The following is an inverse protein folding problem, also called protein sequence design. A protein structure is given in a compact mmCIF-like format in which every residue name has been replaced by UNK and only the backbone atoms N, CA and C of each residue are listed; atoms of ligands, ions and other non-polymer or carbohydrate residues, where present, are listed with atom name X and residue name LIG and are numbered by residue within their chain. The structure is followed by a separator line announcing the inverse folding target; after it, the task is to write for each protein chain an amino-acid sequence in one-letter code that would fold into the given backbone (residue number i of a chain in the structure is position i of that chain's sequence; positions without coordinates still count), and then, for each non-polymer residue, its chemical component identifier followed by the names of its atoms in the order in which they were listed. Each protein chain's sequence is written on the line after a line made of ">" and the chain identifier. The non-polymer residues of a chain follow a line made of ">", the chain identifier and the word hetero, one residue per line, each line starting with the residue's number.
data_IF_198966683985
#
_entry.id   IF_198966683985
#
_cell.length_a   1.000
_cell.length_b   1.000
_cell.length_c   1.000
_cell.angle_alpha   90.00
_cell.angle_beta   90.00
_cell.angle_gamma   90.00
#
_symmetry.space_group_name_H-M   'P 1'
#
loop_
_entity.id
_entity.type
_entity.pdbx_description
1 polymer ?
#
# COMPACT_ATOMS: atom_id res chain seq x y z
N UNK A 1 -11.75 11.03 -6.11
CA UNK A 1 -10.98 9.89 -5.37
C UNK A 1 -10.98 9.41 -3.99
N UNK A 2 -10.73 10.27 -3.22
CA UNK A 2 -10.56 9.85 -1.94
C UNK A 2 -11.64 9.64 -0.93
N UNK A 3 -12.93 10.19 -1.68
CA UNK A 3 -13.91 10.23 -0.40
C UNK A 3 -14.77 8.63 -1.35
N UNK A 4 -14.04 7.65 -2.19
CA UNK A 4 -14.88 6.84 -2.27
C UNK A 4 -14.04 5.79 -1.69
N UNK A 5 -12.29 5.73 -1.72
CA UNK A 5 -11.76 4.96 -0.64
C UNK A 5 -11.96 5.18 0.63
N UNK A 6 -12.85 6.85 1.47
CA UNK A 6 -13.04 6.79 2.58
C UNK A 6 -14.54 5.81 2.38
N UNK A 7 -14.97 5.80 1.63
CA UNK A 7 -16.32 4.72 1.54
C UNK A 7 -15.70 3.58 1.54
N UNK A 8 -14.75 3.20 0.93
CA UNK A 8 -14.53 1.63 0.77
C UNK A 8 -13.64 0.97 2.18
N UNK A 9 -13.16 1.94 3.07
CA UNK A 9 -12.68 1.62 4.46
C UNK A 9 -14.06 1.51 4.93
N UNK A 10 -15.36 2.61 4.97
CA UNK A 10 -16.46 2.63 5.82
C UNK A 10 -17.45 1.26 5.99
N UNK A 11 -17.19 0.56 4.44
CA UNK A 11 -17.68 -0.55 4.03
C UNK A 11 -17.18 -2.40 4.74
N UNK A 12 -15.84 -2.06 4.95
CA UNK A 12 -15.19 -3.17 5.41
C UNK A 12 -15.01 -2.62 7.08
N UNK A 13 -15.90 -1.59 7.34
CA UNK A 13 -15.66 -0.82 8.92
C UNK A 13 -14.20 -0.92 9.67
N UNK A 14 -13.33 -0.34 8.58
CA UNK A 14 -12.09 -0.21 9.23
C UNK A 14 -11.75 1.04 9.00
N UNK A 15 -11.91 1.74 10.67
CA UNK A 15 -11.50 3.22 10.06
C UNK A 15 -9.85 3.83 9.28
N UNK A 16 -9.76 4.73 8.74
CA UNK A 16 -8.52 4.99 8.50
C UNK A 16 -7.39 5.75 9.61
N UNK A 17 -6.54 5.50 9.93
CA UNK A 17 -5.48 6.27 11.00
C UNK A 17 -5.55 7.81 11.05
N UNK A 18 -5.79 8.47 12.00
CA UNK A 18 -6.11 9.60 12.32
C UNK A 18 -4.15 10.16 12.01
N UNK A 19 -4.10 11.48 12.33
CA UNK A 19 -3.07 12.06 12.59
C UNK A 19 -2.40 11.26 13.12
N UNK A 20 -0.77 10.80 13.56
CA UNK A 20 -0.37 9.91 14.24
C UNK A 20 -0.15 10.62 15.76
N UNK A 21 0.09 11.83 15.58
CA UNK A 21 0.32 12.50 17.08
C UNK A 21 -0.95 12.39 17.58
N UNK A 22 -2.20 11.98 17.61
CA UNK A 22 -3.48 12.01 18.05
C UNK A 22 -3.49 10.51 18.49
N UNK A 23 -2.52 9.47 18.10
CA UNK A 23 -2.57 8.09 18.31
C UNK A 23 -1.23 7.66 19.28
N UNK A 24 -1.14 9.03 19.87
CA UNK A 24 0.24 8.24 20.98
C UNK A 24 -0.51 8.74 21.94
N UNK A 25 0.23 7.67 22.89
CA UNK A 25 -0.86 6.74 23.82
C UNK A 25 0.50 6.87 25.21
N UNK A 26 0.55 7.78 26.33
CA UNK A 26 1.85 7.37 27.08
C UNK A 26 3.31 7.43 26.51
N UNK A 27 3.64 8.45 25.47
CA UNK A 27 4.35 8.11 24.35
C UNK A 27 4.30 7.27 23.60
N UNK A 28 3.73 6.41 23.37
CA UNK A 28 3.83 5.32 22.42
C UNK A 28 2.73 5.46 21.24
N UNK A 29 2.97 4.91 20.09
CA UNK A 29 2.05 5.10 18.94
C UNK A 29 1.02 3.71 18.97
N UNK A 30 0.06 3.89 19.72
CA UNK A 30 -0.86 2.81 19.73
C UNK A 30 -1.82 3.12 18.68
N UNK A 31 -2.17 2.26 17.56
CA UNK A 31 -3.72 2.51 16.41
C UNK A 31 -4.28 0.84 17.05
N UNK A 32 -5.36 1.44 17.22
CA UNK A 32 -6.22 1.17 18.12
C UNK A 32 -7.62 0.91 16.85
N UNK A 33 -8.66 -0.30 16.33
CA UNK A 33 -8.52 -1.24 16.57
C UNK A 33 -7.56 -2.03 15.15
N UNK A 34 -6.85 -3.58 15.55
CA UNK A 34 -6.27 -3.54 14.86
C UNK A 34 -6.48 -4.02 13.48
N UNK A 35 -8.18 -4.64 13.79
CA UNK A 35 -8.66 -4.64 11.87
C UNK A 35 -7.76 -5.44 11.68
N UNK A 36 -6.74 -5.85 11.56
CA UNK A 36 -6.14 -7.18 10.88
C UNK A 36 -7.22 -7.81 9.79
N UNK A 37 -7.78 -8.86 10.31
CA UNK A 37 -8.88 -9.92 9.49
C UNK A 37 -9.78 -8.63 8.29
N UNK A 38 -10.27 -7.83 8.90
CA UNK A 38 -10.94 -7.13 7.97
C UNK A 38 -10.18 -6.17 6.77
N UNK A 39 -8.64 -5.71 7.30
CA UNK A 39 -7.75 -5.82 6.16
C UNK A 39 -7.46 -6.63 5.48
N UNK A 40 -6.75 -7.78 5.94
CA UNK A 40 -6.65 -9.28 5.34
C UNK A 40 -7.73 -9.69 4.51
N UNK A 41 -9.15 -9.68 4.88
CA UNK A 41 -9.83 -10.45 3.76
C UNK A 41 -10.62 -9.63 2.32
N UNK A 42 -9.93 -8.28 2.26
CA UNK A 42 -10.11 -7.64 1.02
C UNK A 42 -9.02 -8.38 -0.28
N UNK A 43 -8.49 -9.26 0.43
CA UNK A 43 -7.33 -9.57 -0.74
C UNK A 43 -7.17 -11.16 -0.98
N UNK A 44 -7.08 -11.63 -2.30
CA UNK A 44 -6.94 -13.08 -2.68
C UNK A 44 -5.90 -13.75 -1.51
N UNK A 45 -6.05 -15.20 -1.58
CA UNK A 45 -5.12 -15.82 -0.52
C UNK A 45 -3.42 -15.85 -1.38
N UNK A 46 -3.46 -15.64 -2.65
CA UNK A 46 -2.47 -15.83 -3.11
C UNK A 46 -1.83 -14.25 -3.20
N UNK A 47 -2.05 -13.45 -2.93
CA UNK A 47 -2.13 -11.67 -2.66
C UNK A 47 -1.30 -11.96 -1.48
N UNK A 48 -2.26 -12.09 -0.39
CA UNK A 48 -2.17 -12.42 1.13
C UNK A 48 -0.80 -12.87 1.51
N UNK A 49 -0.82 -14.09 1.25
CA UNK A 49 0.89 -14.55 0.92
C UNK A 49 1.95 -13.54 0.40
N UNK A 50 1.93 -12.92 -0.20
CA UNK A 50 3.12 -11.94 -0.79
C UNK A 50 2.90 -10.43 0.36
N UNK A 51 1.66 -10.03 0.97
CA UNK A 51 1.63 -9.57 1.95
C UNK A 51 1.75 -9.61 2.90
N UNK A 52 1.70 -10.77 3.58
CA UNK A 52 2.21 -11.08 5.04
C UNK A 52 4.05 -11.00 4.94
N UNK A 53 4.66 -11.12 3.21
CA UNK A 53 6.13 -11.07 3.53
C UNK A 53 6.32 -10.08 3.70
N UNK A 54 5.38 -8.96 2.76
CA UNK A 54 6.07 -7.66 2.76
C UNK A 54 5.70 -7.03 4.29
N UNK A 55 4.67 -6.89 4.76
CA UNK A 55 4.71 -6.89 6.23
C UNK A 55 5.48 -7.25 7.14
N UNK A 56 6.09 -9.06 7.13
CA UNK A 56 7.58 -9.17 7.88
C UNK A 56 8.45 -8.67 7.08
N UNK A 57 8.57 -8.06 6.02
CA UNK A 57 9.87 -7.77 5.32
C UNK A 57 10.50 -6.46 5.87
N UNK A 58 9.01 -5.23 6.10
CA UNK A 58 9.32 -3.79 5.90
C UNK A 58 9.39 -3.69 7.31
N UNK A 59 8.81 -4.26 8.66
CA UNK A 59 8.36 -4.28 9.64
C UNK A 59 10.02 -5.00 10.48
N UNK A 60 10.04 -6.22 9.98
CA UNK A 60 10.98 -7.27 9.96
C UNK A 60 12.58 -6.64 9.82
N UNK A 61 12.92 -5.77 9.10
CA UNK A 61 14.18 -4.81 8.77
C UNK A 61 15.00 -4.28 9.71
N UNK A 62 13.94 -4.10 10.73
CA UNK A 62 14.24 -3.65 12.23
C UNK A 62 14.19 -4.19 13.21
N UNK A 63 14.15 -5.53 13.35
CA UNK A 63 13.37 -6.17 14.79
C UNK A 63 14.38 -7.56 14.42
N UNK A 64 16.15 -7.34 14.28
CA UNK A 64 16.71 -8.35 14.56
C UNK A 64 16.99 -8.61 16.37
N UNK A 65 15.85 -8.83 16.50
CA UNK A 65 16.08 -9.89 17.63
C UNK A 65 15.04 -10.18 18.17
N UNK A 66 15.05 -11.70 18.60
CA UNK A 66 13.82 -12.19 19.56
C UNK A 66 12.23 -12.33 19.13
N UNK A 67 11.48 -12.98 18.82
CA UNK A 67 10.11 -13.49 18.16
C UNK A 67 9.81 -14.08 19.46
N UNK A 68 9.45 -13.66 20.21
CA UNK A 68 8.10 -13.26 21.19
C UNK A 68 7.71 -12.31 21.89
N UNK A 69 7.03 -11.66 21.69
CA UNK A 69 5.35 -10.62 22.29
C UNK A 69 5.39 -10.02 21.35
N UNK A 70 3.46 -9.84 20.79
CA UNK A 70 3.13 -8.79 20.32
C UNK A 70 3.12 -7.32 20.82
N UNK A 71 3.44 -6.99 21.89
CA UNK A 71 3.91 -5.86 22.99
C UNK A 71 5.28 -5.27 23.25
N UNK A 72 6.35 -6.32 22.62
CA UNK A 72 7.41 -5.75 22.24
C UNK A 72 7.63 -4.24 22.04
N UNK A 73 7.99 -3.27 22.93
CA UNK A 73 8.07 -1.79 22.11
C UNK A 73 9.09 -1.41 21.25
N UNK A 74 9.11 -1.30 20.15
CA UNK A 74 10.30 -0.89 19.50
C UNK A 74 10.35 0.57 18.87
N UNK A 75 11.55 1.02 18.21
CA UNK A 75 11.75 2.48 18.20
C UNK A 75 12.14 2.66 16.54
N UNK A 76 11.03 3.84 16.15
CA UNK A 76 11.24 3.84 14.51
C UNK A 76 11.39 5.39 14.50
N UNK A 77 12.29 6.19 13.46
CA UNK A 77 12.30 7.05 12.99
C UNK A 77 11.09 7.50 12.01
N UNK A 78 10.29 8.57 12.17
CA UNK A 78 8.85 9.12 11.88
C UNK A 78 9.32 9.14 10.45
N UNK A 79 10.15 9.93 9.76
CA UNK A 79 10.36 9.65 8.61
C UNK A 79 10.67 8.45 7.77
N UNK A 80 11.16 7.26 8.37
CA UNK A 80 11.33 5.72 8.31
C UNK A 80 9.84 5.03 8.29
N UNK A 81 9.14 5.53 9.27
CA UNK A 81 7.39 4.72 9.02
C UNK A 81 6.90 5.55 7.68
N UNK A 82 6.84 6.58 7.36
CA UNK A 82 6.47 7.52 6.58
C UNK A 82 6.91 6.57 5.25
N UNK A 83 8.09 6.79 5.00
CA UNK A 83 8.69 5.69 3.76
C UNK A 83 8.00 4.35 3.73
N UNK A 84 8.04 4.01 4.42
CA UNK A 84 7.18 2.29 4.82
C UNK A 84 5.83 2.49 4.18
N UNK A 85 5.46 3.59 4.87
CA UNK A 85 3.88 3.69 4.77
C UNK A 85 3.63 3.96 3.03
N UNK A 86 4.54 4.71 2.36
CA UNK A 86 3.88 5.02 1.30
C UNK A 86 4.49 3.89 0.15
N UNK A 87 5.62 3.45 0.72
CA UNK A 87 6.46 2.55 -0.23
C UNK A 87 5.12 1.10 -0.03
N UNK A 88 4.70 0.57 1.32
CA UNK A 88 2.73 -0.08 1.26
C UNK A 88 1.75 0.18 0.41
N UNK A 89 1.70 1.30 0.57
CA UNK A 89 0.35 2.12 -0.66
C UNK A 89 0.86 1.63 -2.14
N UNK A 90 2.44 1.65 -2.19
CA UNK A 90 2.53 1.52 -4.21
C UNK A 90 2.34 -0.20 -3.92
N UNK A 91 3.17 -0.96 -2.87
CA UNK A 91 2.95 -2.25 -2.78
C UNK A 91 1.42 -2.88 -2.98
N UNK A 92 0.46 -2.21 -2.32
CA UNK A 92 -0.89 -2.81 -2.60
C UNK A 92 -1.57 -2.44 -3.86
N UNK A 93 -1.00 -1.38 -4.45
CA UNK A 93 -1.30 -0.96 -5.81
C UNK A 93 -1.20 -1.40 -6.64
N UNK A 94 0.69 -2.14 -6.92
CA UNK A 94 1.06 -3.23 -7.53
C UNK A 94 0.47 -4.15 -7.88
N UNK A 95 0.12 -5.00 -6.43
CA UNK A 95 -0.45 -6.56 -6.11
C UNK A 95 -1.90 -6.17 -7.07
N UNK A 96 -2.28 -5.52 -6.79
CA UNK A 96 -4.00 -5.20 -7.50
C UNK A 96 -3.36 -4.94 -9.09
N UNK A 97 -2.70 -4.70 -9.38
CA UNK A 97 -2.53 -4.56 -10.98
C UNK A 97 -2.00 -5.80 -11.28
N UNK A 98 -0.99 -6.12 -10.90
CA UNK A 98 -0.58 -7.57 -11.14
C UNK A 98 -1.55 -8.81 -11.19
N UNK A 99 -2.12 -8.59 -9.86
CA UNK A 99 -3.11 -9.91 -9.70
C UNK A 99 -4.06 -9.94 -10.76
N UNK A 100 -4.87 -8.41 -11.08
CA UNK A 100 -5.48 -8.53 -12.43
C UNK A 100 -5.40 -9.11 -13.51
N UNK A 101 -4.15 -8.45 -13.96
CA UNK A 101 -3.02 -9.39 -14.87
C UNK A 101 -3.34 -10.72 -15.14
N UNK A 102 -2.50 -10.65 -14.57
CA UNK A 102 -2.92 -12.30 -13.68
C UNK A 102 -4.02 -12.81 -14.59
N UNK A 103 -4.99 -12.52 -13.65
CA UNK A 103 -6.58 -13.43 -13.27
C UNK A 103 -6.96 -13.30 -15.22
N UNK A 104 -6.96 -12.12 -15.64
CA UNK A 104 -7.19 -12.19 -17.27
C UNK A 104 -6.14 -13.08 -17.95
N UNK A 105 -5.11 -13.11 -17.76
CA UNK A 105 -3.71 -14.40 -18.86
C UNK A 105 -4.32 -15.68 -18.17
N UNK A 106 -4.25 -15.88 -17.59
CA UNK A 106 -5.28 -17.21 -17.12
C UNK A 106 -6.62 -16.99 -17.35
N UNK A 107 -7.36 -16.23 -17.24
CA UNK A 107 -8.86 -16.68 -18.10
C UNK A 107 -8.52 -16.61 -19.72
N UNK A 108 -7.80 -16.15 -20.23
CA UNK A 108 -7.20 -15.97 -21.87
C UNK A 108 -6.99 -17.90 -21.84
N UNK A 109 -5.73 -18.30 -21.12
CA UNK A 109 -4.83 -19.30 -21.10
C UNK A 109 -5.89 -20.98 -20.60
N UNK A 110 -6.95 -20.80 -19.92
CA UNK A 110 -7.81 -21.76 -20.06
C UNK A 110 -8.96 -21.71 -20.88
N UNK A 111 -8.73 -21.06 -21.64
CA UNK A 111 -9.42 -21.41 -22.73
C UNK A 111 -9.19 -22.15 -24.19
N UNK A 112 -7.47 -22.46 -23.61
CA UNK A 112 -6.18 -22.68 -24.57
C UNK A 112 -5.76 -23.87 -23.81
N UNK A 113 -6.20 -24.46 -22.59
CA UNK A 113 -5.70 -25.56 -21.48
C UNK A 113 -4.51 -25.69 -20.87
N UNK A 114 -3.74 -24.46 -20.95
CA UNK A 114 -2.96 -24.28 -19.85
C UNK A 114 -3.05 -24.20 -18.59
N UNK A 115 -2.34 -24.70 -17.53
CA UNK A 115 -2.10 -25.00 -15.96
C UNK A 115 -2.49 -23.24 -15.46
N UNK A 116 -2.55 -23.51 -14.37
CA UNK A 116 -3.06 -22.25 -12.95
C UNK A 116 -1.52 -22.12 -12.96
N UNK A 117 -1.09 -20.85 -13.14
CA UNK A 117 0.26 -20.69 -12.58
C UNK A 117 -0.11 -19.71 -11.21
N UNK A 118 0.63 -19.65 -9.90
CA UNK A 118 0.70 -19.02 -8.74
C UNK A 118 1.12 -17.46 -9.23
N UNK A 119 0.14 -16.14 -8.65
CA UNK A 119 0.26 -14.69 -8.72
C UNK A 119 2.04 -15.03 -8.26
N UNK A 120 3.12 -15.14 -7.02
CA UNK A 120 4.10 -15.33 -6.80
C UNK A 120 4.76 -15.58 -8.09
N UNK A 121 4.61 -17.01 -8.71
CA UNK A 121 5.37 -17.23 -10.10
C UNK A 121 5.51 -15.99 -11.28
N UNK A 122 4.56 -16.06 -11.38
CA UNK A 122 3.83 -14.62 -12.80
C UNK A 122 4.21 -13.38 -11.93
N UNK A 123 4.76 -12.61 -10.99
CA UNK A 123 5.08 -11.54 -10.76
C UNK A 123 6.56 -11.97 -10.73
N UNK A 124 7.34 -12.85 -10.73
CA UNK A 124 8.66 -13.23 -10.58
C UNK A 124 9.65 -13.47 -11.87
N UNK A 125 8.51 -13.20 -13.14
CA UNK A 125 8.42 -13.36 -14.51
C UNK A 125 8.68 -11.92 -14.68
N UNK A 126 8.14 -11.04 -13.88
CA UNK A 126 8.41 -9.47 -14.39
C UNK A 126 9.60 -8.82 -14.92
N UNK A 127 9.85 -8.48 -15.83
CA UNK A 127 10.83 -7.37 -16.10
C UNK A 127 10.79 -6.40 -15.40
N UNK A 128 11.90 -5.40 -15.43
CA UNK A 128 11.65 -4.10 -14.17
C UNK A 128 10.66 -2.87 -14.75
N UNK A 129 10.22 -3.04 -16.10
CA UNK A 129 9.63 -1.70 -17.05
C UNK A 129 8.32 -2.47 -16.65
N UNK A 130 7.87 -3.66 -16.59
CA UNK A 130 6.60 -4.44 -15.81
C UNK A 130 5.95 -3.73 -14.84
N UNK A 131 6.96 -4.15 -13.94
CA UNK A 131 7.12 -4.03 -12.31
C UNK A 131 6.87 -2.39 -12.26
N UNK A 132 7.65 -1.38 -13.19
CA UNK A 132 7.54 -0.51 -12.75
C UNK A 132 6.36 0.19 -12.99
N UNK A 133 5.48 -0.34 -13.97
CA UNK A 133 4.22 0.15 -14.83
C UNK A 133 3.41 -0.50 -13.61
N UNK A 134 3.41 -1.55 -13.06
CA UNK A 134 1.99 -1.89 -12.40
C UNK A 134 2.09 -1.08 -10.86
N UNK A 135 3.30 -0.93 -10.64
CA UNK A 135 3.24 0.26 -9.21
C UNK A 135 3.15 1.24 -9.55
N UNK A 136 2.84 2.34 -10.53
CA UNK A 136 2.94 3.23 -10.85
C UNK A 136 1.28 3.66 -11.10
N UNK A 137 1.12 4.86 -10.48
CA UNK A 137 0.08 5.45 -10.14
C UNK A 137 -0.97 6.02 -11.94
N UNK A 138 -1.84 5.29 -12.01
CA UNK A 138 -2.02 6.32 -13.79
C UNK A 138 -2.71 7.62 -13.67
N UNK A 139 -2.59 8.27 -12.83
CA UNK A 139 -2.71 9.30 -12.91
C UNK A 139 -2.33 10.66 -12.07
N UNK A 140 -2.40 11.83 -12.16
CA UNK A 140 -1.61 12.85 -10.86
C UNK A 140 -2.24 13.31 -9.95
N UNK A 141 -3.62 12.88 -9.58
CA UNK A 141 -5.11 12.40 -9.24
C UNK A 141 -4.31 12.05 -8.07
N UNK A 142 -4.07 10.62 -8.38
CA UNK A 142 -4.21 9.33 -7.83
C UNK A 142 -2.60 10.13 -7.03
N UNK A 143 -1.45 10.14 -7.57
CA UNK A 143 -0.17 10.36 -7.25
C UNK A 143 -0.06 11.53 -6.12
N UNK A 144 -1.56 12.62 -6.35
CA UNK A 144 -1.06 13.57 -5.11
C UNK A 144 -1.69 13.49 -3.99
N UNK A 145 -2.76 12.04 -4.22
CA UNK A 145 -3.78 11.55 -3.39
C UNK A 145 -2.85 10.53 -2.17
N UNK A 146 -1.43 9.43 -2.72
CA UNK A 146 -0.65 9.29 -1.90
C UNK A 146 0.07 10.34 -0.91
N UNK A 147 0.69 10.95 -1.38
CA UNK A 147 1.48 12.06 -1.15
C UNK A 147 0.57 13.31 0.10
N UNK A 148 -1.06 13.62 -0.53
CA UNK A 148 -1.41 14.11 0.81
C UNK A 148 -1.88 13.17 1.62
N UNK A 149 -2.35 11.63 1.77
CA UNK A 149 -2.26 10.81 2.43
C UNK A 149 -1.47 10.49 3.56
N UNK A 150 -0.38 10.66 2.86
CA UNK A 150 0.99 10.74 3.38
C UNK A 150 1.44 12.12 4.83
N UNK A 151 0.96 13.15 4.33
CA UNK A 151 1.18 14.13 5.02
C UNK A 151 -0.04 14.86 5.94
N UNK A 152 -0.99 14.18 5.64
CA UNK A 152 -2.56 13.83 6.72
C UNK A 152 -1.60 13.28 7.66
N UNK A 153 -1.32 12.26 7.52
CA UNK A 153 -1.00 11.05 8.59
C UNK A 153 -0.08 11.50 9.47
N UNK A 154 1.16 11.76 9.01
CA UNK A 154 2.96 12.31 9.53
C UNK A 154 2.81 13.70 9.87
N UNK A 155 2.41 14.62 8.85
CA UNK A 155 2.54 15.93 8.82
C UNK A 155 3.41 16.31 8.15
N UNK A 156 3.68 17.82 7.60
CA UNK A 156 4.65 18.11 6.82
C UNK A 156 6.21 18.42 7.10
N UNK A 157 6.48 18.21 8.94
CA UNK A 157 7.88 18.71 8.93
C UNK A 157 8.67 17.10 8.69
N UNK A 158 9.37 17.23 7.74
CA UNK A 158 10.51 16.32 8.06
C UNK A 158 11.26 16.66 9.37
N UNK A 159 11.03 15.91 10.69
CA UNK A 159 11.27 15.77 11.71
C UNK A 159 12.03 14.13 11.92
N UNK A 160 13.59 14.03 12.43
CA UNK A 160 14.03 12.84 12.91
C UNK A 160 13.58 12.06 14.16
N UNK A 161 12.71 12.87 14.92
CA UNK A 161 11.36 12.13 15.79
C UNK A 161 11.20 10.65 15.80
N UNK A 162 12.03 9.99 16.58
CA UNK A 162 11.83 8.70 17.23
C UNK A 162 10.18 8.44 18.17
N UNK A 163 10.19 7.57 16.97
CA UNK A 163 8.60 7.20 17.40
C UNK A 163 8.89 5.82 18.23
N UNK A 164 8.09 5.85 20.02
CA UNK A 164 7.94 4.42 20.36
C UNK A 164 6.66 3.70 19.73
N UNK A 165 7.01 2.55 19.35
CA UNK A 165 5.47 1.95 19.12
C UNK A 165 5.60 0.16 19.25
N UNK A 166 4.48 -0.46 18.87
CA UNK A 166 4.98 -2.14 18.66
C UNK A 166 4.22 -2.59 17.39
N UNK A 167 5.34 -3.67 17.21
CA UNK A 167 4.65 -4.58 16.05
C UNK A 167 2.73 -4.64 15.66
N UNK A 168 1.97 -4.72 16.84
CA UNK A 168 0.79 -4.74 16.19
C UNK A 168 0.23 -3.12 15.42
N UNK A 169 1.02 -2.22 16.21
CA UNK A 169 0.82 -0.96 15.67
C UNK A 169 1.26 -0.46 14.29
N UNK A 170 2.51 -1.07 13.79
CA UNK A 170 3.46 -1.33 12.74
C UNK A 170 2.54 -2.27 11.70
N UNK A 171 1.94 -3.32 11.72
CA UNK A 171 1.32 -4.19 11.21
C UNK A 171 0.04 -3.58 10.95
N UNK A 172 -0.87 -3.13 12.30
CA UNK A 172 -2.03 -2.34 11.64
C UNK A 172 -1.96 -1.39 10.41
N UNK A 173 -0.54 -0.22 10.52
CA UNK A 173 -0.53 1.06 9.67
C UNK A 173 0.00 0.13 8.24
N UNK A 174 0.68 -0.82 8.21
CA UNK A 174 1.06 -1.40 6.83
C UNK A 174 0.11 -1.65 6.09
N UNK A 175 -0.75 -2.93 6.87
CA UNK A 175 -1.96 -3.71 6.29
C UNK A 175 -2.77 -1.99 5.44
N UNK A 176 -2.92 -0.93 6.82
CA UNK A 176 -3.95 -0.33 6.39
C UNK A 176 -3.25 0.65 4.80
N UNK A 177 -1.90 0.73 4.72
CA UNK A 177 -1.35 1.48 3.58
C UNK A 177 -1.55 0.27 2.33
N UNK A 178 -1.35 -1.13 2.31
CA UNK A 178 -1.45 -1.88 1.27
C UNK A 178 -2.74 -1.64 0.85
N UNK A 179 -4.11 -1.70 1.79
CA UNK A 179 -5.53 -1.72 1.36
C UNK A 179 -5.48 -0.37 0.99
N UNK A 180 -5.11 0.75 1.33
CA UNK A 180 -5.12 2.23 0.35
C UNK A 180 -4.68 2.03 -1.24
N UNK A 181 -3.74 1.15 -1.19
CA UNK A 181 -3.48 1.34 -2.37
C UNK A 181 -3.93 0.19 -3.37
N UNK A 182 -4.65 -0.68 -2.74
CA UNK A 182 -5.53 -2.07 -3.81
C UNK A 182 -7.21 -1.08 -3.84
N UNK A 183 -7.06 0.11 -3.00
CA UNK A 183 -8.75 1.15 -3.15
C UNK A 183 -8.08 2.04 -4.59
N UNK A 184 -7.35 2.22 -3.89
CA UNK A 184 -6.57 3.51 -5.00
C UNK A 184 -6.76 3.37 -6.12
N UNK A 185 -6.42 1.88 -7.00
CA UNK A 185 -6.34 1.06 -8.11
C UNK A 185 -7.87 1.09 -8.37
N UNK A 186 -8.80 0.47 -7.82
CA UNK A 186 -10.22 0.39 -8.31
C UNK A 186 -10.67 2.00 -8.12
N UNK A 187 -10.70 2.73 -7.44
CA UNK A 187 -10.77 3.96 -7.43
C UNK A 187 -10.39 4.46 -8.43
N UNK A 188 -9.63 4.94 -8.95
CA UNK A 188 -8.53 5.43 -10.11
C UNK A 188 -9.28 4.71 -11.51
N UNK A 189 -9.21 3.22 -11.81
CA UNK A 189 -10.36 2.96 -13.00
C UNK A 189 -11.12 3.13 -13.28
N UNK A 190 -12.10 3.16 -12.19
CA UNK A 190 -13.67 3.92 -11.85
C UNK A 190 -13.95 5.12 -12.68
N UNK A 191 -12.80 5.97 -11.54
CA UNK A 191 -12.83 7.23 -12.43
C UNK A 191 -12.63 7.58 -13.50
N UNK A 192 -11.33 7.08 -14.17
CA UNK A 192 -10.89 7.05 -15.46
C UNK A 192 -11.99 7.01 -16.67
N UNK A 193 -12.64 5.63 -16.11
CA UNK A 193 -13.61 5.30 -17.01
C UNK A 193 -14.98 6.29 -17.08
N UNK A 194 -15.24 7.34 -16.37
CA UNK A 194 -15.72 8.26 -16.10
C UNK A 194 -15.51 9.50 -16.39
N UNK A 195 -14.44 9.86 -16.36
CA UNK A 195 -13.78 11.34 -16.45
C UNK A 195 -12.56 11.44 -16.88
N UNK A 196 -11.72 12.38 -17.63
CA UNK A 196 -10.81 12.55 -18.64
C UNK A 196 -9.92 13.17 -17.45
N UNK A 197 -9.01 11.94 -16.82
CA UNK A 197 -7.96 12.82 -15.77
C UNK A 197 -6.45 13.13 -16.87
N UNK A 198 -5.82 13.74 -16.04
CA UNK A 198 -4.38 13.92 -16.69
C UNK A 198 -3.90 12.67 -16.03
N UNK A 199 -3.31 12.27 -17.23
CA UNK A 199 -2.13 10.93 -17.34
C UNK A 199 -0.81 11.84 -16.47
N UNK A 200 -0.24 10.75 -15.70
CA UNK A 200 0.74 10.72 -14.99
C UNK A 200 2.14 11.22 -15.98
N UNK A 201 2.36 12.24 -16.43
CA UNK A 201 3.68 12.46 -17.03
C UNK A 201 5.05 11.44 -16.97
N UNK A 202 5.60 10.88 -17.69
CA UNK A 202 7.04 10.54 -17.32
C UNK A 202 7.47 11.97 -17.02
N UNK A 203 8.21 11.79 -16.41
CA UNK A 203 9.20 13.09 -15.71
C UNK A 203 10.24 13.35 -17.10
N UNK A 204 10.37 12.74 -17.47
CA UNK A 204 11.35 12.37 -18.70
C UNK A 204 10.39 13.19 -19.97
N UNK A 205 9.24 13.39 -20.64
CA UNK A 205 8.81 14.36 -21.11
C UNK A 205 8.56 15.90 -20.85
N UNK A 206 9.35 16.56 -19.78
CA UNK A 206 8.88 17.85 -19.46
C UNK A 206 10.18 18.65 -19.92
N UNK A 207 11.20 18.01 -20.23
CA UNK A 207 12.38 18.69 -20.40
C UNK A 207 12.63 18.52 -22.24
N UNK A 208 11.88 17.66 -23.05
CA UNK A 208 11.31 17.61 -24.41
C UNK A 208 10.75 18.89 -24.75
N UNK A 209 10.10 19.57 -23.66
CA UNK A 209 8.70 20.50 -24.73
C UNK A 209 10.00 22.36 -24.20
N UNK A 210 10.81 22.21 -23.72
CA UNK A 210 11.89 23.53 -23.57
C UNK A 210 12.91 23.41 -24.38
N UNK A 211 13.09 22.64 -25.76
CA UNK A 211 14.38 23.32 -26.34
C UNK A 211 13.92 22.93 -27.24
#
# INVERSE_FOLDING_TARGET
>A
MYMLIFYKYSEIRVPLAPKLSRCIYNGRLEIWPTKDWELESIHTCDALELIKEHVSAVIGLRVNACVTDNWATTQIQKLHLRNVYDASILYGYFLKSASLRHQLECSLSDLHGSGYEQLRHYITGFDAETLRRCARPRTEEARNLIEKQSLALFGAEESDETIVTSYSSLKRLVLEAVAFGTFLWDTELYVEGTYKLKENGNAEEQENRSI
#
